data_IF_834606057371
#
_entry.id   IF_834606057371
#
_cell.length_a   1.000
_cell.length_b   1.000
_cell.length_c   1.000
_cell.angle_alpha   90.00
_cell.angle_beta   90.00
_cell.angle_gamma   90.00
#
_symmetry.space_group_name_H-M   'P 1'
#
loop_
_entity.id
_entity.type
_entity.pdbx_description
1 polymer ?
#
# COMPACT_ATOMS: atom_id res chain seq x y z
N UNK A 1 22.56 -36.82 2.40
CA UNK A 1 22.68 -36.47 3.38
C UNK A 1 21.93 -34.97 3.31
N UNK A 2 20.34 -34.89 3.63
CA UNK A 2 19.53 -34.33 3.31
C UNK A 2 19.72 -33.09 4.18
N UNK A 3 20.20 -31.55 3.66
CA UNK A 3 20.37 -30.55 4.10
C UNK A 3 18.96 -30.37 4.35
N UNK A 4 18.05 -30.05 5.07
CA UNK A 4 16.95 -29.23 5.07
C UNK A 4 17.13 -28.07 6.08
N UNK A 5 17.21 -26.76 4.85
CA UNK A 5 17.28 -25.63 5.08
C UNK A 5 15.91 -25.09 5.75
N UNK A 6 16.00 -25.02 6.88
CA UNK A 6 15.07 -24.56 7.87
C UNK A 6 15.14 -22.89 8.27
N UNK A 7 14.73 -22.58 7.58
CA UNK A 7 14.58 -21.08 7.27
C UNK A 7 13.77 -20.44 8.31
N UNK A 8 15.10 -20.00 9.47
CA UNK A 8 14.16 -19.24 10.98
C UNK A 8 14.10 -18.01 10.34
N UNK A 9 13.65 -17.26 9.94
CA UNK A 9 13.18 -15.93 9.68
C UNK A 9 12.58 -15.80 11.15
N UNK A 10 13.30 -14.15 11.63
CA UNK A 10 13.12 -14.01 13.01
C UNK A 10 11.45 -13.22 12.54
N UNK A 11 10.82 -13.08 13.63
CA UNK A 11 9.53 -12.98 13.66
C UNK A 11 9.39 -10.92 13.30
N UNK A 12 10.72 -10.36 13.93
CA UNK A 12 10.72 -9.06 13.63
C UNK A 12 11.34 -8.63 11.83
N UNK A 13 11.77 -9.61 11.07
CA UNK A 13 11.45 -9.53 9.61
C UNK A 13 10.23 -9.64 9.28
N UNK A 14 9.48 -10.15 9.61
CA UNK A 14 8.39 -10.23 8.92
C UNK A 14 7.24 -8.94 8.58
N UNK A 15 7.84 -8.64 9.96
CA UNK A 15 6.75 -7.46 10.70
C UNK A 15 7.84 -6.28 9.23
N UNK A 16 8.53 -6.21 8.76
CA UNK A 16 8.79 -5.16 7.52
C UNK A 16 8.11 -5.29 6.37
N UNK A 17 7.21 -7.07 5.88
CA UNK A 17 6.88 -7.18 4.68
C UNK A 17 5.68 -6.49 4.44
N UNK A 18 4.44 -5.95 5.81
CA UNK A 18 3.12 -6.13 5.31
C UNK A 18 3.06 -4.21 5.89
N UNK A 19 2.01 -3.94 5.16
CA UNK A 19 1.25 -2.21 5.84
C UNK A 19 1.15 -2.21 7.51
N UNK A 20 1.54 -1.30 7.75
CA UNK A 20 1.44 -0.92 9.55
C UNK A 20 0.07 -0.76 10.14
N UNK A 21 -1.02 -0.72 9.43
CA UNK A 21 -1.63 -0.04 9.53
C UNK A 21 -2.88 -0.92 9.14
N UNK A 22 -4.12 -1.10 9.58
CA UNK A 22 -5.44 -1.87 9.06
C UNK A 22 -6.09 -1.03 8.10
N UNK A 23 -6.03 -2.04 6.90
CA UNK A 23 -6.55 -1.15 5.29
C UNK A 23 -7.90 -0.96 5.71
N UNK A 24 -8.81 -1.18 6.62
CA UNK A 24 -10.45 -1.01 6.67
C UNK A 24 -10.52 0.83 7.82
N UNK A 25 -9.35 0.91 8.59
CA UNK A 25 -9.74 2.13 9.04
C UNK A 25 -8.33 3.16 8.62
N UNK A 26 -7.27 2.87 8.93
CA UNK A 26 -6.14 3.56 8.53
C UNK A 26 -5.19 3.95 9.59
N UNK A 27 -5.82 2.97 10.84
CA UNK A 27 -5.12 3.23 12.06
C UNK A 27 -3.95 1.72 12.49
N UNK A 28 -3.36 2.30 13.23
CA UNK A 28 -2.50 1.12 13.67
C UNK A 28 -2.67 0.11 14.73
N UNK A 29 -1.47 -0.65 15.74
CA UNK A 29 -1.65 -1.28 17.01
C UNK A 29 -1.81 -2.50 16.46
N UNK A 30 -2.16 -3.70 17.17
CA UNK A 30 -2.58 -5.21 16.93
C UNK A 30 -3.14 -5.57 15.41
N UNK A 31 -2.10 -5.77 14.81
CA UNK A 31 -2.68 -6.35 12.68
C UNK A 31 -1.78 -7.59 12.71
N UNK A 32 -3.04 -8.07 11.61
CA UNK A 32 -2.86 -9.31 10.82
C UNK A 32 -2.74 -8.95 9.20
N UNK A 33 -0.88 -9.07 9.25
CA UNK A 33 -0.46 -9.26 7.41
C UNK A 33 -1.26 -10.39 6.76
N UNK A 34 -1.65 -9.83 5.49
CA UNK A 34 -2.12 -10.29 4.61
C UNK A 34 -1.00 -10.90 3.73
N UNK A 35 -0.71 -12.42 3.84
CA UNK A 35 0.66 -12.97 2.85
C UNK A 35 0.30 -13.39 1.20
N UNK A 36 -0.88 -12.85 1.01
CA UNK A 36 -0.86 -12.44 -0.12
C UNK A 36 -0.72 -10.86 -1.27
N UNK A 37 -0.30 -11.13 -2.46
CA UNK A 37 0.18 -9.64 -3.27
C UNK A 37 -0.31 -8.77 -2.80
N UNK A 38 -1.83 -8.43 -1.77
CA UNK A 38 -2.13 -7.13 -1.24
C UNK A 38 -1.00 -6.43 -0.70
N UNK A 39 -0.13 -7.38 0.37
CA UNK A 39 0.66 -6.95 1.86
C UNK A 39 -0.32 -5.93 2.43
N UNK A 40 -2.05 -6.29 2.60
CA UNK A 40 -2.24 -5.63 3.32
C UNK A 40 -2.64 -5.93 4.89
N UNK A 41 -2.79 -5.43 6.22
CA UNK A 41 -2.82 -5.74 7.33
C UNK A 41 -4.17 -5.19 8.04
N UNK A 42 -4.79 -6.03 8.68
CA UNK A 42 -6.40 -5.76 9.57
C UNK A 42 -6.10 -5.62 10.91
N UNK A 43 -6.96 -4.97 11.72
CA UNK A 43 -7.55 -5.42 13.49
C UNK A 43 -8.01 -7.01 13.10
N UNK A 44 -7.07 -8.34 13.76
CA UNK A 44 -7.76 -9.21 13.51
C UNK A 44 -8.89 -9.51 14.37
N UNK A 45 -9.21 -8.98 15.41
CA UNK A 45 -10.54 -9.30 16.55
C UNK A 45 -10.93 -7.83 16.76
N UNK A 46 -12.42 -8.12 17.35
CA UNK A 46 -12.97 -6.62 17.75
C UNK A 46 -12.42 -5.81 18.71
N UNK A 47 -11.36 -6.72 19.51
CA UNK A 47 -10.70 -5.51 20.27
C UNK A 47 -9.56 -4.92 20.09
N UNK A 48 -8.65 -5.04 19.13
CA UNK A 48 -7.68 -4.86 18.44
C UNK A 48 -8.46 -3.66 17.50
N UNK A 49 -9.27 -3.93 16.70
CA UNK A 49 -10.22 -2.64 16.12
C UNK A 49 -11.29 -1.55 17.38
N UNK A 50 -11.36 -1.66 18.07
CA UNK A 50 -12.30 -1.23 18.86
C UNK A 50 -11.51 0.49 19.71
N UNK A 51 -10.37 0.97 19.43
CA UNK A 51 -10.19 2.14 19.89
C UNK A 51 -10.30 2.91 18.27
N UNK A 52 -10.19 2.29 17.09
CA UNK A 52 -10.56 3.28 16.21
C UNK A 52 -12.08 2.93 15.47
N UNK A 53 -12.86 2.37 16.07
CA UNK A 53 -14.35 1.60 15.55
C UNK A 53 -14.37 1.24 13.99
N UNK A 54 -13.13 0.31 14.23
CA UNK A 54 -12.89 -0.43 12.62
C UNK A 54 -13.82 -1.67 13.22
N UNK A 55 -14.32 -2.11 11.75
CA UNK A 55 -14.98 -3.26 11.72
C UNK A 55 -14.27 -4.67 11.83
N UNK A 56 -12.58 -4.73 11.56
CA UNK A 56 -12.05 -5.80 11.84
C UNK A 56 -12.29 -7.06 11.08
N UNK A 57 -11.48 -8.12 11.41
CA UNK A 57 -11.63 -9.23 10.51
C UNK A 57 -12.97 -10.62 11.78
N UNK A 58 -12.45 -9.97 12.89
CA UNK A 58 -13.53 -10.85 14.49
C UNK A 58 -13.42 -12.11 14.36
N UNK A 59 -12.10 -12.14 14.39
CA UNK A 59 -11.42 -13.41 15.08
C UNK A 59 -11.48 -13.46 16.17
N UNK A 60 -11.34 -14.57 16.84
CA UNK A 60 -11.29 -15.06 18.36
C UNK A 60 -9.51 -14.77 18.31
N UNK A 61 -9.07 -14.51 19.71
CA UNK A 61 -7.87 -14.61 20.17
C UNK A 61 -6.87 -15.84 19.67
N UNK A 62 -7.94 -17.13 19.81
CA UNK A 62 -7.65 -18.49 19.86
C UNK A 62 -7.78 -18.53 17.75
N UNK A 63 -8.17 -18.35 17.45
CA UNK A 63 -8.35 -18.13 15.98
C UNK A 63 -7.31 -18.21 15.38
N UNK A 64 -6.75 -16.24 15.92
CA UNK A 64 -5.50 -15.74 15.91
C UNK A 64 -4.27 -16.76 15.86
N UNK A 65 -4.02 -16.47 17.22
CA UNK A 65 -2.87 -17.58 17.03
C UNK A 65 -2.51 -19.19 16.33
N UNK A 66 -3.81 -19.40 16.12
CA UNK A 66 -4.11 -20.75 15.39
C UNK A 66 -3.72 -20.42 13.84
N UNK A 67 -3.80 -19.30 13.11
CA UNK A 67 -3.49 -18.92 11.57
C UNK A 67 -1.90 -19.04 11.28
N UNK A 68 -1.34 -19.84 10.56
CA UNK A 68 -0.18 -19.83 10.03
C UNK A 68 -0.11 -19.17 9.04
N UNK A 69 -0.88 -18.85 8.13
CA UNK A 69 -0.17 -17.97 6.88
C UNK A 69 -2.36 -17.35 7.13
N UNK A 70 -1.94 -15.81 6.94
CA UNK A 70 -3.78 -15.34 6.50
C UNK A 70 -3.57 -14.99 4.97
N UNK A 71 -4.67 -14.89 4.16
CA UNK A 71 -4.94 -14.46 3.41
C UNK A 71 -6.40 -14.01 3.15
N UNK A 72 -6.15 -12.65 3.30
CA UNK A 72 -7.78 -11.68 2.78
C UNK A 72 -8.26 -12.70 1.70
N UNK A 73 -9.63 -12.03 1.84
CA UNK A 73 -10.94 -12.64 0.83
C UNK A 73 -10.37 -12.31 -0.47
N UNK A 74 -10.05 -10.84 -0.45
CA UNK A 74 -9.54 -10.29 -1.76
C UNK A 74 -8.52 -11.27 -2.64
N UNK A 75 -7.74 -11.85 -1.95
CA UNK A 75 -6.58 -12.31 -1.92
C UNK A 75 -6.86 -14.13 -2.42
N UNK A 76 -7.71 -14.67 -1.53
CA UNK A 76 -8.35 -15.67 -1.30
C UNK A 76 -8.90 -15.72 -2.85
N UNK A 77 -9.51 -14.89 -3.26
CA UNK A 77 -10.90 -15.14 -4.61
C UNK A 77 -9.72 -14.27 -5.47
N UNK A 78 -8.76 -13.68 -5.64
CA UNK A 78 -7.97 -12.76 -6.70
C UNK A 78 -8.93 -11.98 -7.28
N UNK A 79 -10.03 -11.28 -6.48
CA UNK A 79 -10.22 -9.91 -6.80
C UNK A 79 -9.92 -8.87 -5.75
N UNK A 80 -8.92 -8.05 -6.71
CA UNK A 80 -8.54 -6.85 -6.29
C UNK A 80 -8.97 -5.25 -6.31
N UNK A 81 -9.28 -4.52 -5.89
CA UNK A 81 -9.19 -3.10 -6.00
C UNK A 81 -8.11 -2.30 -6.73
N UNK A 82 -8.60 -2.08 -7.81
CA UNK A 82 -7.71 -0.95 -8.77
C UNK A 82 -7.49 0.30 -7.96
N UNK A 83 -6.20 0.62 -7.52
CA UNK A 83 -5.69 1.63 -6.49
C UNK A 83 -6.21 3.15 -6.92
N UNK A 84 -6.62 3.76 -8.22
CA UNK A 84 -7.08 4.72 -9.00
C UNK A 84 -8.62 4.99 -8.45
N UNK A 85 -9.80 3.61 -9.21
CA UNK A 85 -10.60 4.24 -9.38
C UNK A 85 -11.83 3.58 -8.29
N UNK A 86 -11.00 2.60 -7.47
CA UNK A 86 -11.75 2.04 -6.33
C UNK A 86 -12.64 0.35 -6.58
N UNK A 87 -12.60 -0.15 -7.61
CA UNK A 87 -13.47 -0.52 -8.35
C UNK A 87 -12.79 -2.14 -8.63
N UNK A 88 -13.46 -2.87 -8.39
CA UNK A 88 -12.78 -4.52 -8.15
C UNK A 88 -12.97 -4.77 -9.58
N UNK A 89 -11.62 -5.75 -9.70
CA UNK A 89 -11.02 -6.71 -10.84
C UNK A 89 -10.42 -7.97 -10.39
N UNK A 90 -10.73 -8.82 -11.41
CA UNK A 90 -10.21 -10.11 -10.97
C UNK A 90 -8.54 -9.72 -11.67
N UNK A 91 -7.87 -10.41 -10.66
CA UNK A 91 -6.43 -10.66 -10.51
C UNK A 91 -5.92 -12.22 -11.08
N UNK A 92 -6.49 -13.18 -11.83
CA UNK A 92 -6.60 -14.23 -11.36
C UNK A 92 -6.03 -14.59 -13.42
N UNK A 93 -4.65 -14.86 -12.95
CA UNK A 93 -4.08 -15.08 -14.31
C UNK A 93 -4.40 -16.25 -14.95
N UNK A 94 -4.89 -17.40 -14.54
CA UNK A 94 -5.69 -18.07 -14.79
C UNK A 94 -6.78 -17.67 -15.81
N UNK A 95 -8.03 -17.03 -15.43
CA UNK A 95 -8.39 -16.20 -16.44
C UNK A 95 -7.93 -14.39 -16.83
N UNK A 96 -8.86 -13.97 -17.84
CA UNK A 96 -8.94 -12.50 -18.17
C UNK A 96 -8.55 -11.59 -16.94
N UNK A 97 -7.34 -11.43 -16.52
CA UNK A 97 -7.31 -10.14 -15.72
C UNK A 97 -7.48 -8.88 -15.99
N UNK A 98 -8.06 -8.71 -14.82
CA UNK A 98 -8.83 -7.34 -15.32
C UNK A 98 -7.85 -5.90 -14.37
N UNK A 99 -7.15 -6.68 -13.34
CA UNK A 99 -5.99 -5.65 -12.81
C UNK A 99 -4.79 -6.57 -12.44
N UNK A 100 -3.80 -5.86 -12.78
CA UNK A 100 -2.58 -6.03 -13.11
C UNK A 100 -1.98 -5.52 -11.27
N UNK A 101 -0.73 -6.35 -10.69
CA UNK A 101 -0.23 -5.47 -9.82
C UNK A 101 1.14 -4.58 -9.96
N UNK A 102 1.50 -3.80 -9.38
CA UNK A 102 2.91 -3.42 -9.32
C UNK A 102 4.09 -4.11 -9.49
N UNK A 103 4.79 -4.43 -10.11
CA UNK A 103 5.84 -5.00 -10.43
C UNK A 103 7.37 -4.97 -8.90
N UNK A 104 6.88 -3.79 -8.11
CA UNK A 104 7.56 -3.22 -6.87
C UNK A 104 6.82 -4.68 -5.57
N UNK A 105 7.94 -5.50 -5.06
CA UNK A 105 7.56 -6.69 -4.31
C UNK A 105 6.75 -6.12 -2.85
N UNK A 106 7.01 -4.77 -2.66
CA UNK A 106 6.37 -4.24 -1.32
C UNK A 106 5.30 -3.10 -1.61
N UNK A 107 5.04 -3.19 -2.50
CA UNK A 107 3.92 -1.90 -2.96
C UNK A 107 2.61 -2.73 -2.94
N UNK A 108 2.23 -3.63 -3.16
CA UNK A 108 0.95 -4.73 -2.65
C UNK A 108 -0.65 -3.63 -3.50
N UNK A 109 -0.03 -2.89 -4.40
CA UNK A 109 -1.08 -1.75 -4.76
C UNK A 109 -1.87 -2.67 -6.65
N UNK A 110 -2.33 -2.66 -6.82
CA UNK A 110 -3.07 -3.36 -8.15
C UNK A 110 -3.90 -2.04 -9.15
N UNK A 111 -3.88 -2.39 -10.25
CA UNK A 111 -4.58 -0.97 -11.72
C UNK A 111 -5.05 -1.82 -12.35
N UNK A 112 -6.15 -1.65 -12.78
CA UNK A 112 -6.88 -1.24 -14.34
C UNK A 112 -5.79 -0.92 -15.53
N UNK A 113 -5.46 -1.76 -15.78
CA UNK A 113 -4.55 -1.47 -17.27
C UNK A 113 -4.44 0.07 -17.37
N UNK A 114 -6.00 0.18 -18.09
CA UNK A 114 -6.19 1.45 -18.44
C UNK A 114 -5.81 2.68 -17.63
N UNK A 115 -6.97 2.47 -16.46
CA UNK A 115 -6.42 3.71 -15.12
C UNK A 115 -5.43 4.32 -15.17
N UNK A 116 -3.82 3.08 -15.13
CA UNK A 116 -2.48 3.51 -14.42
C UNK A 116 -2.18 4.14 -16.00
N UNK A 117 -2.36 3.47 -17.17
CA UNK A 117 -1.52 4.19 -18.56
C UNK A 117 -2.52 5.87 -18.36
N UNK A 118 -3.53 5.93 -17.99
CA UNK A 118 -3.89 7.61 -18.04
C UNK A 118 -3.57 8.40 -17.60
N UNK A 119 -2.76 7.68 -15.73
CA UNK A 119 -2.30 8.55 -15.15
C UNK A 119 -0.62 8.54 -15.32
N UNK A 120 -0.31 7.54 -15.83
CA UNK A 120 1.32 7.91 -15.85
C UNK A 120 1.66 8.99 -17.65
N UNK A 121 0.40 8.10 -18.44
CA UNK A 121 0.69 9.67 -19.28
C UNK A 121 -0.52 10.78 -19.73
N UNK A 122 -0.71 11.62 -18.91
CA UNK A 122 -2.04 12.34 -18.83
C UNK A 122 -1.89 13.61 -20.33
N UNK A 123 -2.36 13.23 -21.05
CA UNK A 123 -2.72 13.70 -22.22
C UNK A 123 -2.19 13.28 -23.52
N UNK A 124 -1.04 12.41 -23.23
CA UNK A 124 -0.68 11.81 -24.61
C UNK A 124 -1.03 10.11 -24.74
N UNK A 125 -2.22 9.93 -25.41
CA UNK A 125 -3.27 8.79 -25.56
C UNK A 125 -2.39 7.87 -26.33
N UNK A 126 -1.45 8.17 -27.18
CA UNK A 126 -0.90 6.77 -27.57
C UNK A 126 0.35 6.00 -27.17
N UNK A 127 0.89 7.10 -25.96
CA UNK A 127 2.16 6.51 -25.03
C UNK A 127 0.74 5.62 -24.08
N UNK A 128 -0.47 6.45 -23.58
CA UNK A 128 -1.23 5.89 -22.55
C UNK A 128 -1.90 4.47 -23.07
N UNK A 129 -2.32 4.20 -25.00
CA UNK A 129 -2.89 3.20 -25.05
C UNK A 129 -1.65 1.69 -25.45
N UNK A 130 -0.45 2.71 -25.66
CA UNK A 130 1.09 1.31 -25.89
C UNK A 130 1.14 0.50 -24.57
N UNK A 131 0.94 1.92 -23.68
CA UNK A 131 1.53 0.90 -22.04
C UNK A 131 0.27 0.31 -21.98
N UNK A 132 -1.21 0.36 -22.04
CA UNK A 132 -2.03 -0.28 -21.65
C UNK A 132 -2.03 -1.93 -22.34
N UNK A 133 -2.08 -2.48 -23.36
CA UNK A 133 -1.59 -3.16 -24.00
C UNK A 133 -0.62 -3.80 -23.52
N UNK A 134 0.61 -3.54 -23.23
CA UNK A 134 1.90 -4.08 -22.65
C UNK A 134 1.57 -4.63 -21.41
N UNK A 135 0.82 -4.03 -20.55
CA UNK A 135 0.44 -4.79 -19.00
C UNK A 135 -0.90 -5.66 -19.83
N UNK A 136 -1.37 -5.49 -20.47
CA UNK A 136 -2.51 -6.33 -20.48
C UNK A 136 -1.60 -7.68 -20.94
N UNK A 137 -0.67 -7.29 -22.15
CA UNK A 137 0.17 -8.69 -22.52
C UNK A 137 0.59 -9.19 -21.66
N UNK A 138 0.89 -8.83 -20.25
CA UNK A 138 1.46 -9.40 -19.35
C UNK A 138 3.17 -8.85 -18.42
N UNK A 139 3.62 -7.50 -19.42
CA UNK A 139 4.23 -6.69 -19.22
C UNK A 139 4.31 -6.44 -17.71
N UNK A 140 5.71 -6.32 -17.12
CA UNK A 140 5.53 -5.57 -15.56
C UNK A 140 5.85 -4.14 -15.73
N UNK A 141 5.05 -3.65 -14.68
CA UNK A 141 4.91 -1.90 -14.66
C UNK A 141 4.84 -1.50 -13.51
N UNK A 142 5.96 -0.42 -13.27
CA UNK A 142 5.88 0.22 -12.06
C UNK A 142 5.08 1.90 -11.88
N UNK A 143 4.07 1.45 -10.51
CA UNK A 143 2.66 2.23 -10.36
C UNK A 143 3.11 3.93 -10.05
N UNK A 144 2.88 4.86 -9.92
CA UNK A 144 2.75 6.46 -9.71
C UNK A 144 3.37 6.47 -8.34
N UNK A 145 2.89 5.82 -7.57
CA UNK A 145 2.99 5.59 -6.02
C UNK A 145 4.82 5.76 -6.16
N UNK A 146 5.57 4.80 -6.67
CA UNK A 146 7.14 5.29 -6.78
C UNK A 146 7.53 6.28 -7.10
N UNK A 147 6.59 7.52 -7.78
CA UNK A 147 7.13 8.64 -8.27
C UNK A 147 6.90 9.41 -7.27
N UNK A 148 7.73 10.71 -7.39
CA UNK A 148 7.05 12.11 -7.12
C UNK A 148 6.29 12.83 -8.24
N UNK A 149 4.84 12.91 -7.87
CA UNK A 149 4.02 13.53 -9.05
C UNK A 149 4.43 15.32 -9.34
N UNK A 150 5.79 15.49 -8.43
CA UNK A 150 5.50 17.03 -9.43
C UNK A 150 7.53 16.81 -9.72
N UNK A 151 7.97 16.39 -9.66
CA UNK A 151 9.65 15.67 -10.39
C UNK A 151 9.62 14.76 -10.91
N UNK A 152 8.88 13.87 -10.92
CA UNK A 152 9.07 12.34 -11.51
C UNK A 152 10.05 11.56 -10.75
N UNK A 153 10.84 11.92 -10.45
CA UNK A 153 12.07 11.25 -10.24
C UNK A 153 11.19 10.55 -8.61
N UNK A 154 12.20 9.37 -8.26
CA UNK A 154 12.10 8.06 -7.55
C UNK A 154 12.34 8.56 -6.19
N UNK A 155 12.48 7.89 -5.12
CA UNK A 155 13.10 8.25 -4.02
C UNK A 155 14.48 7.91 -3.47
N UNK A 156 15.03 8.46 -2.96
CA UNK A 156 16.09 8.94 -2.65
C UNK A 156 16.39 8.54 -0.78
N UNK A 157 16.66 7.73 -0.59
CA UNK A 157 16.85 7.21 0.95
C UNK A 157 18.09 7.86 1.48
N UNK A 158 18.73 8.10 1.23
CA UNK A 158 20.28 8.88 2.14
C UNK A 158 19.63 10.40 1.89
N UNK A 159 18.67 10.99 1.20
CA UNK A 159 18.93 12.59 1.53
C UNK A 159 16.90 12.77 1.87
N UNK A 160 16.83 12.93 3.40
CA UNK A 160 15.81 13.10 3.94
C UNK A 160 14.80 14.10 3.27
N UNK A 161 15.08 14.78 2.44
CA UNK A 161 14.16 15.73 1.51
C UNK A 161 13.86 15.19 0.57
N UNK A 162 14.16 14.18 0.21
CA UNK A 162 13.81 13.17 -1.29
C UNK A 162 13.63 11.89 -0.53
N UNK A 163 13.16 11.60 0.58
CA UNK A 163 11.94 11.10 0.97
C UNK A 163 10.75 10.80 0.81
N UNK A 164 9.82 9.82 0.45
CA UNK A 164 8.33 9.97 0.31
C UNK A 164 7.51 10.42 1.23
N UNK A 165 6.48 11.82 0.84
CA UNK A 165 4.93 11.74 1.98
C UNK A 165 4.22 11.00 0.48
N UNK A 166 3.79 9.90 1.16
CA UNK A 166 2.77 8.60 0.20
C UNK A 166 1.22 8.65 0.56
N UNK A 167 0.17 9.44 -0.33
CA UNK A 167 -1.02 9.22 0.25
C UNK A 167 -1.68 7.64 0.35
N UNK A 168 -1.98 7.12 1.24
CA UNK A 168 -2.46 5.89 1.75
C UNK A 168 -3.65 5.67 0.80
N UNK A 169 -4.53 6.95 0.43
CA UNK A 169 -6.00 6.71 -0.53
C UNK A 169 -5.84 7.00 -2.26
N UNK A 170 -4.32 7.26 -2.10
CA UNK A 170 -4.52 7.98 -3.92
C UNK A 170 -3.31 7.83 -4.19
N UNK A 171 -3.02 7.10 -5.71
CA UNK A 171 -1.81 6.89 -6.05
C UNK A 171 -0.60 7.94 -6.34
N UNK A 172 -0.89 9.47 -5.95
CA UNK A 172 -0.21 10.76 -5.26
C UNK A 172 1.13 9.82 -4.57
N UNK A 173 2.43 10.20 -4.76
CA UNK A 173 3.42 10.40 -4.12
C UNK A 173 3.99 11.36 -4.60
N UNK A 174 4.52 12.10 -2.91
CA UNK A 174 5.65 13.72 -2.99
C UNK A 174 6.75 13.12 -2.44
N UNK A 175 8.28 13.81 -2.59
CA UNK A 175 9.11 14.31 -2.00
C UNK A 175 8.38 15.27 -0.88
N UNK A 176 9.10 14.83 0.37
CA UNK A 176 9.32 16.07 1.52
C UNK A 176 9.57 17.27 1.02
N UNK A 177 10.33 17.62 -0.13
CA UNK A 177 10.76 19.05 -0.31
C UNK A 177 9.67 19.44 -1.74
N UNK A 178 8.88 18.58 -2.05
CA UNK A 178 7.97 18.77 -3.27
C UNK A 178 6.67 18.26 -2.77
N UNK A 179 6.22 18.28 -1.75
CA UNK A 179 4.66 18.19 -1.04
C UNK A 179 4.06 19.42 -1.23
N UNK A 180 2.77 19.64 -1.92
CA UNK A 180 2.31 20.83 -1.88
C UNK A 180 2.13 21.93 -0.99
N UNK A 181 2.22 23.24 -0.29
CA UNK A 181 2.09 23.85 1.31
C UNK A 181 0.61 23.71 1.76
N UNK A 182 -0.16 23.81 0.91
CA UNK A 182 -1.79 23.71 0.84
C UNK A 182 -2.33 22.64 1.24
N UNK A 183 -1.39 21.69 1.39
CA UNK A 183 -1.66 20.14 2.02
C UNK A 183 -1.87 20.34 3.87
N UNK A 184 -1.78 21.15 4.33
CA UNK A 184 -2.12 21.60 5.52
C UNK A 184 -2.81 20.34 6.41
N UNK A 185 -2.81 20.07 7.60
CA UNK A 185 -3.95 20.14 8.36
C UNK A 185 -4.58 21.23 9.41
N UNK A 186 -5.50 21.59 8.83
CA UNK A 186 -5.82 22.89 9.84
C UNK A 186 -5.25 22.86 11.73
N UNK A 187 -4.27 23.62 11.61
CA UNK A 187 -3.84 23.66 12.82
C UNK A 187 -4.10 24.28 13.98
N UNK A 188 -4.64 23.32 15.32
CA UNK A 188 -5.00 24.12 16.67
C UNK A 188 -3.81 25.50 16.96
N UNK A 189 -4.58 26.64 17.58
CA UNK A 189 -4.18 27.87 17.51
C UNK A 189 -3.48 28.25 18.67
N UNK A 190 -2.61 27.46 18.86
CA UNK A 190 -1.29 27.65 19.92
C UNK A 190 0.09 27.59 18.67
N UNK A 191 0.14 27.37 17.95
CA UNK A 191 1.31 28.05 17.55
C UNK A 191 1.51 28.47 15.67
N UNK A 192 2.25 29.77 15.34
CA UNK A 192 2.12 29.89 13.89
C UNK A 192 2.99 29.33 13.32
N UNK A 193 3.30 27.72 13.37
CA UNK A 193 3.93 26.90 12.47
C UNK A 193 2.38 26.25 11.48
N UNK A 194 2.34 26.40 10.59
CA UNK A 194 1.28 24.86 9.90
C UNK A 194 2.23 23.90 10.17
N UNK A 195 1.34 22.95 10.75
CA UNK A 195 1.31 21.64 10.56
C UNK A 195 1.52 21.03 9.28
N UNK A 196 2.51 20.41 8.94
CA UNK A 196 2.27 19.51 7.49
C UNK A 196 1.44 18.57 8.11
N UNK A 197 0.88 17.80 6.76
CA UNK A 197 0.13 16.78 7.00
C UNK A 197 1.13 15.43 7.48
N UNK A 198 2.08 15.47 7.33
CA UNK A 198 3.41 14.47 7.46
C UNK A 198 4.19 14.50 9.00
N UNK A 199 3.68 15.70 9.64
CA UNK A 199 4.39 15.76 10.85
C UNK A 199 3.65 15.63 12.07
N UNK A 200 3.14 14.40 12.33
CA UNK A 200 2.71 13.18 12.73
C UNK A 200 3.47 12.57 13.60
N UNK A 201 4.07 12.87 14.89
CA UNK A 201 4.97 12.84 15.76
C UNK A 201 5.50 10.77 15.28
N UNK A 202 6.92 11.08 14.85
CA UNK A 202 7.66 9.77 15.71
C UNK A 202 7.53 9.45 16.79
N UNK A 203 7.10 8.57 17.50
CA UNK A 203 7.45 8.46 18.98
C UNK A 203 9.20 9.37 19.02
N UNK A 204 9.02 10.15 20.26
CA UNK A 204 10.19 10.11 20.75
C UNK A 204 10.52 9.03 21.18
N UNK A 205 11.72 8.01 21.05
CA UNK A 205 12.54 6.69 21.68
C UNK A 205 12.53 7.28 22.84
N UNK A 206 12.06 6.63 24.00
CA UNK A 206 12.57 6.57 25.65
C UNK A 206 13.48 6.16 25.61
#
# INVERSE_FOLDING_TARGET
MDIHDHDHTSDADKDEMFDRVCALCDDGGEILGCEGRCIRSFHPTIESGAGSFCESLGYTSEQVDAIQNFLCKNCQYQQHQCFICGRLGSSDKSSVAEVFPCISATCGHFYHPQCVSELIFPGDKNQAQELQKQIEAGDSFTCPAHKCSVCTQGEDKSDPEMHFAVCRRCPKAYHRKCLPRNISYERNDAKSIPQRAWRVSCPKES
#
